data_IF_526660302996
#
_entry.id   IF_526660302996
#
_cell.length_a   1.000
_cell.length_b   1.000
_cell.length_c   1.000
_cell.angle_alpha   90.00
_cell.angle_beta   90.00
_cell.angle_gamma   90.00
#
_symmetry.space_group_name_H-M   'P 1'
#
loop_
_entity.id
_entity.type
_entity.pdbx_description
1 polymer ?
#
# COMPACT_ATOMS: atom_id res chain seq x y z
N UNK A 1 16.48 -18.86 -10.76
CA UNK A 1 16.51 -19.28 -12.16
C UNK A 1 15.62 -18.08 -12.77
N UNK A 2 15.89 -17.80 -13.95
CA UNK A 2 15.37 -16.46 -14.56
C UNK A 2 13.76 -16.60 -14.63
N UNK A 3 12.93 -16.05 -14.81
CA UNK A 3 11.62 -15.70 -14.68
C UNK A 3 10.68 -14.98 -15.87
N UNK A 4 9.86 -15.43 -16.59
CA UNK A 4 8.65 -15.07 -17.37
C UNK A 4 7.61 -15.02 -16.97
N UNK A 5 6.83 -13.73 -16.53
CA UNK A 5 4.80 -13.92 -15.78
C UNK A 5 4.33 -13.07 -17.35
N UNK A 6 3.70 -13.68 -17.63
CA UNK A 6 2.49 -13.73 -18.72
C UNK A 6 0.94 -13.46 -17.93
N UNK A 7 0.43 -12.25 -18.71
CA UNK A 7 -1.05 -12.09 -18.30
C UNK A 7 -1.67 -10.30 -18.07
N UNK A 8 -2.45 -10.42 -17.10
CA UNK A 8 -2.82 -9.31 -16.92
C UNK A 8 -2.27 -8.41 -15.80
N UNK A 9 -1.34 -6.93 -16.10
CA UNK A 9 -0.56 -6.87 -15.19
C UNK A 9 -1.16 -4.72 -14.66
N UNK A 10 -0.82 -4.41 -13.50
CA UNK A 10 -0.93 -3.08 -13.13
C UNK A 10 0.24 -2.81 -12.49
N UNK A 11 0.73 -1.34 -12.45
CA UNK A 11 1.50 -0.17 -11.35
C UNK A 11 0.85 1.07 -11.48
N UNK A 12 1.03 1.68 -10.91
CA UNK A 12 1.49 3.30 -10.90
C UNK A 12 2.67 3.44 -11.78
N UNK A 13 2.61 4.77 -12.01
CA UNK A 13 4.03 5.75 -12.60
C UNK A 13 4.09 6.61 -11.99
N UNK A 14 3.40 7.42 -11.17
CA UNK A 14 2.48 8.61 -10.52
C UNK A 14 1.48 8.71 -9.76
N UNK A 15 1.35 9.25 -8.68
CA UNK A 15 -0.02 9.67 -8.46
C UNK A 15 -1.39 9.63 -9.16
N UNK A 16 -1.11 10.41 -10.57
CA UNK A 16 -2.09 9.64 -11.65
C UNK A 16 -2.38 9.47 -12.79
N UNK A 17 -1.14 8.69 -12.82
CA UNK A 17 -0.48 7.64 -14.13
C UNK A 17 -0.47 6.13 -13.94
N UNK A 18 -1.38 5.54 -14.14
CA UNK A 18 -1.65 4.38 -14.14
C UNK A 18 -1.12 3.49 -15.23
N UNK A 19 -0.36 2.17 -15.41
CA UNK A 19 -0.17 1.69 -16.57
C UNK A 19 -0.77 0.49 -16.25
N UNK A 20 -1.46 -0.28 -17.50
CA UNK A 20 -1.79 -1.44 -17.52
C UNK A 20 -1.70 -1.92 -18.86
N UNK A 21 -1.44 -3.10 -18.48
CA UNK A 21 -1.06 -4.43 -19.55
C UNK A 21 -2.23 -5.48 -19.26
N UNK A 22 -3.75 -5.83 -20.38
CA UNK A 22 -4.44 -7.03 -20.41
C UNK A 22 -3.99 -7.66 -20.84
N UNK A 23 -2.74 -8.28 -21.69
CA UNK A 23 -2.00 -9.38 -21.87
C UNK A 23 -0.42 -9.06 -21.86
N UNK A 24 0.11 -8.58 -20.75
CA UNK A 24 1.74 -8.21 -20.47
C UNK A 24 2.57 -9.43 -20.21
N UNK A 25 4.06 -8.83 -20.40
CA UNK A 25 4.79 -9.51 -19.60
C UNK A 25 5.59 -9.00 -18.83
N UNK A 26 6.31 -10.03 -17.76
CA UNK A 26 7.24 -9.35 -16.43
C UNK A 26 8.26 -10.31 -16.61
N UNK A 27 9.48 -9.87 -17.38
CA UNK A 27 10.98 -10.87 -17.11
C UNK A 27 11.40 -10.41 -15.88
N UNK A 28 11.77 -11.24 -14.61
CA UNK A 28 12.86 -11.05 -13.79
C UNK A 28 13.91 -12.13 -13.80
N UNK A 29 14.89 -11.39 -13.45
CA UNK A 29 16.60 -12.51 -14.18
C UNK A 29 17.04 -12.92 -12.41
N UNK A 30 17.77 -13.78 -12.39
CA UNK A 30 18.10 -14.68 -11.64
C UNK A 30 18.59 -13.73 -10.08
N UNK A 31 18.97 -12.75 -10.44
CA UNK A 31 18.73 -11.84 -8.45
C UNK A 31 17.26 -11.07 -8.12
N UNK A 32 16.38 -11.75 -9.01
CA UNK A 32 14.86 -10.99 -8.50
C UNK A 32 14.90 -9.33 -9.06
N UNK A 33 15.75 -9.01 -10.32
CA UNK A 33 15.31 -8.25 -10.93
C UNK A 33 14.48 -7.90 -12.51
N UNK A 34 13.88 -6.57 -12.23
CA UNK A 34 12.87 -6.95 -13.34
C UNK A 34 14.50 -6.35 -14.71
N UNK A 35 14.04 -6.91 -15.82
CA UNK A 35 14.63 -6.97 -16.91
C UNK A 35 13.93 -6.58 -18.31
N UNK A 36 12.91 -6.84 -18.27
CA UNK A 36 11.85 -6.24 -19.28
C UNK A 36 10.31 -6.61 -18.72
N UNK A 37 9.11 -5.19 -18.94
CA UNK A 37 8.46 -5.08 -18.79
C UNK A 37 7.34 -4.79 -20.17
N UNK A 38 6.28 -5.03 -20.38
CA UNK A 38 5.46 -4.60 -21.77
C UNK A 38 4.46 -5.78 -22.09
N UNK A 39 4.06 -4.85 -23.19
CA UNK A 39 2.59 -5.57 -23.96
C UNK A 39 3.51 -7.18 -24.46
N UNK A 40 2.70 -8.60 -24.43
CA UNK A 40 2.87 -9.74 -24.64
C UNK A 40 3.77 -9.94 -25.95
N UNK A 41 2.47 -8.95 -26.95
CA UNK A 41 2.95 -9.05 -28.25
C UNK A 41 4.40 -8.63 -28.83
N UNK A 42 4.73 -8.19 -28.11
CA UNK A 42 6.53 -7.01 -27.95
C UNK A 42 7.11 -8.16 -27.11
N UNK A 43 7.32 -9.30 -26.49
CA UNK A 43 7.85 -10.54 -26.04
C UNK A 43 9.01 -10.85 -26.90
N UNK A 44 8.09 -11.41 -27.93
CA UNK A 44 9.13 -12.26 -28.85
C UNK A 44 10.25 -11.53 -29.42
N UNK A 45 10.21 -10.41 -29.78
CA UNK A 45 11.21 -9.18 -30.40
C UNK A 45 12.14 -9.00 -29.01
N UNK A 46 11.47 -8.48 -27.99
CA UNK A 46 12.43 -8.35 -26.71
C UNK A 46 13.22 -9.65 -26.52
N UNK A 47 12.69 -10.89 -26.56
CA UNK A 47 13.30 -11.80 -26.34
C UNK A 47 14.50 -11.94 -27.54
N UNK A 48 14.85 -11.80 -28.62
CA UNK A 48 15.92 -11.70 -30.12
C UNK A 48 17.00 -11.20 -29.21
N UNK A 49 16.37 -9.78 -28.35
CA UNK A 49 17.47 -9.39 -27.56
C UNK A 49 18.16 -10.05 -26.16
N UNK A 50 17.32 -10.52 -25.79
CA UNK A 50 17.77 -11.03 -24.43
C UNK A 50 17.53 -12.63 -24.34
N UNK A 51 18.52 -13.29 -25.02
CA UNK A 51 18.78 -14.69 -25.27
C UNK A 51 18.76 -15.92 -24.34
N UNK A 52 19.27 -14.96 -22.91
CA UNK A 52 19.36 -15.78 -21.80
C UNK A 52 17.71 -15.90 -21.01
N UNK A 53 17.18 -15.47 -21.36
CA UNK A 53 15.93 -15.86 -21.29
C UNK A 53 15.15 -17.24 -21.92
N UNK A 54 15.81 -17.72 -22.85
CA UNK A 54 15.42 -18.60 -23.50
C UNK A 54 14.99 -19.87 -23.02
N UNK A 55 15.59 -19.94 -21.81
CA UNK A 55 15.28 -21.49 -21.32
C UNK A 55 14.64 -21.31 -19.50
N UNK A 56 14.07 -19.62 -19.24
CA UNK A 56 13.31 -19.12 -18.42
C UNK A 56 12.10 -19.82 -17.89
N UNK A 57 11.79 -19.99 -16.39
CA UNK A 57 10.63 -20.38 -16.09
C UNK A 57 9.50 -19.53 -16.60
N UNK A 58 8.78 -19.72 -17.51
CA UNK A 58 7.43 -19.70 -17.77
C UNK A 58 6.20 -19.76 -17.03
N UNK A 59 5.77 -18.67 -16.50
CA UNK A 59 4.22 -18.65 -15.76
C UNK A 59 3.33 -17.55 -16.88
N UNK A 60 2.27 -18.22 -16.80
CA UNK A 60 1.13 -17.59 -17.58
C UNK A 60 0.14 -17.94 -15.81
N UNK A 61 -0.86 -16.42 -16.04
CA UNK A 61 -1.63 -16.09 -14.90
C UNK A 61 -2.87 -16.01 -15.70
N UNK A 62 -3.97 -17.07 -15.11
CA UNK A 62 -5.38 -17.19 -15.71
C UNK A 62 -6.26 -15.58 -15.96
N UNK A 63 -7.25 -15.19 -16.46
CA UNK A 63 -7.89 -14.27 -16.78
C UNK A 63 -8.62 -13.50 -15.45
N UNK A 64 -8.68 -14.44 -14.46
CA UNK A 64 -9.04 -14.16 -13.18
C UNK A 64 -7.69 -13.75 -12.12
N UNK A 65 -6.66 -13.60 -12.96
CA UNK A 65 -5.64 -13.21 -11.87
C UNK A 65 -4.77 -12.07 -12.40
N UNK A 66 -4.34 -11.31 -11.94
CA UNK A 66 -3.24 -9.91 -12.15
C UNK A 66 -2.20 -9.72 -11.40
N UNK A 67 -1.29 -9.13 -11.70
CA UNK A 67 -0.36 -8.99 -10.97
C UNK A 67 0.09 -7.31 -11.01
N UNK A 68 0.47 -7.08 -9.46
CA UNK A 68 0.71 -5.61 -9.04
C UNK A 68 1.94 -5.71 -7.76
N UNK A 69 2.27 -4.21 -7.92
CA UNK A 69 3.39 -4.08 -7.07
C UNK A 69 2.47 -4.67 -5.62
N UNK A 70 3.45 -5.12 -4.68
CA UNK A 70 3.42 -5.28 -3.43
C UNK A 70 3.10 -4.47 -2.27
N UNK A 71 2.53 -4.50 -1.33
CA UNK A 71 2.27 -3.41 -0.67
C UNK A 71 3.40 -2.71 0.21
N UNK A 72 3.20 -1.73 0.50
CA UNK A 72 4.66 -0.88 2.00
C UNK A 72 3.88 -0.63 2.46
N UNK A 73 3.88 -0.64 3.98
CA UNK A 73 3.74 -0.32 5.06
C UNK A 73 4.86 0.59 5.63
N UNK A 74 4.28 1.98 5.84
CA UNK A 74 5.80 2.76 6.48
C UNK A 74 5.54 3.38 7.85
N UNK A 75 4.91 2.92 8.20
CA UNK A 75 4.74 2.65 9.90
C UNK A 75 3.70 1.69 10.86
N UNK A 76 4.40 0.32 11.51
CA UNK A 76 4.20 -0.47 11.97
C UNK A 76 4.82 -0.25 13.55
N UNK A 77 3.61 -0.71 14.70
CA UNK A 77 4.72 -1.28 15.92
C UNK A 77 4.64 -2.51 15.89
N UNK A 78 5.23 -3.34 15.35
CA UNK A 78 5.47 -4.83 15.87
C UNK A 78 5.76 -5.22 16.71
N UNK A 79 6.23 -5.04 18.37
CA UNK A 79 5.88 -5.56 19.57
C UNK A 79 4.57 -5.32 19.93
N UNK A 80 3.48 -4.01 19.38
CA UNK A 80 2.22 -3.94 19.72
C UNK A 80 1.11 -4.78 19.09
N UNK A 81 1.71 -6.05 18.04
CA UNK A 81 0.78 -7.24 17.59
C UNK A 81 -0.18 -7.72 18.21
N UNK A 82 0.43 -7.79 19.52
CA UNK A 82 -0.57 -8.89 20.48
C UNK A 82 -1.67 -7.83 21.00
N UNK A 83 -1.59 -6.80 20.50
CA UNK A 83 -3.05 -5.95 21.63
C UNK A 83 -3.77 -5.20 20.20
N UNK A 84 -3.84 -5.67 19.20
CA UNK A 84 -4.81 -5.57 17.79
C UNK A 84 -5.79 -5.23 18.45
N UNK A 85 -7.25 -4.22 18.52
CA UNK A 85 -7.99 -4.40 18.96
C UNK A 85 -8.80 -4.21 20.36
N UNK A 86 -7.67 -3.94 21.12
CA UNK A 86 -7.76 -3.45 22.19
C UNK A 86 -7.74 -2.43 22.90
N UNK A 87 -8.83 -1.39 23.35
CA UNK A 87 -8.82 0.20 24.34
C UNK A 87 -8.86 1.00 22.97
N UNK A 88 -9.29 0.93 21.89
CA UNK A 88 -9.18 1.87 21.15
C UNK A 88 -10.60 3.01 21.44
N UNK A 89 -11.94 2.51 22.66
CA UNK A 89 -12.63 3.54 23.12
C UNK A 89 -11.94 4.60 24.19
N UNK A 90 -10.42 4.39 24.33
CA UNK A 90 -9.42 5.63 25.30
C UNK A 90 -8.95 6.68 24.33
N UNK A 91 -8.31 7.35 25.13
CA UNK A 91 -7.93 8.64 24.67
C UNK A 91 -6.18 7.87 24.67
N UNK A 92 -5.30 8.34 23.79
CA UNK A 92 -4.05 7.81 23.12
C UNK A 92 -2.95 7.52 24.41
N UNK A 93 -3.05 8.71 25.30
CA UNK A 93 -2.06 8.70 26.60
C UNK A 93 -2.40 7.72 27.93
N UNK A 94 -3.95 7.30 27.64
CA UNK A 94 -4.45 6.33 28.83
C UNK A 94 -4.56 4.75 28.03
N UNK A 95 -4.67 5.06 26.91
CA UNK A 95 -4.63 3.47 25.96
C UNK A 95 -3.09 3.20 25.73
N UNK A 96 -2.06 4.22 25.74
CA UNK A 96 -0.58 4.02 26.40
C UNK A 96 -0.45 3.64 27.32
N UNK A 97 -0.59 4.37 28.51
CA UNK A 97 -0.54 3.37 29.90
C UNK A 97 -0.89 2.02 30.47
N UNK A 98 -2.25 1.97 29.89
CA UNK A 98 -2.97 0.68 30.18
C UNK A 98 -2.39 -0.54 29.16
N UNK A 99 -2.48 -0.48 28.06
CA UNK A 99 -1.70 -1.50 27.11
C UNK A 99 -0.97 -1.77 26.75
N UNK A 100 -0.50 -0.62 26.10
CA UNK A 100 0.84 -0.48 25.33
C UNK A 100 2.04 -0.57 26.38
N UNK A 101 2.71 0.23 27.22
CA UNK A 101 3.97 0.03 27.93
C UNK A 101 3.69 -1.28 28.78
N UNK A 102 2.99 -2.01 29.51
CA UNK A 102 2.62 -3.11 29.85
C UNK A 102 3.20 -4.01 28.82
N UNK A 103 2.91 -4.01 27.93
CA UNK A 103 2.70 -5.25 26.70
C UNK A 103 4.24 -5.15 26.23
N UNK A 104 4.96 -3.75 25.84
CA UNK A 104 6.35 -3.94 25.24
C UNK A 104 7.09 -3.91 26.40
N UNK A 105 6.57 -3.71 27.90
CA UNK A 105 8.17 -4.31 28.58
C UNK A 105 8.39 -5.65 28.69
N UNK A 106 7.09 -6.34 28.20
CA UNK A 106 7.19 -7.86 28.30
C UNK A 106 8.49 -8.84 27.07
N UNK A 107 8.59 -7.69 26.55
CA UNK A 107 9.34 -8.23 25.14
C UNK A 107 11.09 -8.26 25.69
N UNK A 108 11.22 -8.02 27.28
CA UNK A 108 12.20 -8.24 27.62
C UNK A 108 12.48 -9.95 28.16
N UNK A 109 11.73 -10.43 27.70
CA UNK A 109 11.59 -11.80 27.73
C UNK A 109 11.36 -12.43 26.14
N UNK A 110 13.02 -12.55 26.03
CA UNK A 110 13.49 -13.69 24.44
C UNK A 110 12.32 -14.40 23.92
N UNK A 111 11.52 -15.44 24.55
CA UNK A 111 10.46 -16.34 24.25
C UNK A 111 9.51 -15.77 24.19
N UNK A 112 8.90 -14.68 24.45
CA UNK A 112 7.48 -14.20 24.18
C UNK A 112 8.16 -13.16 23.47
N UNK A 113 9.43 -12.45 23.25
CA UNK A 113 9.73 -11.68 21.91
C UNK A 113 9.40 -13.17 20.44
N UNK A 114 10.67 -14.09 20.64
CA UNK A 114 10.35 -14.57 19.25
C UNK A 114 8.66 -15.47 19.18
N UNK A 115 7.96 -15.27 20.27
CA UNK A 115 6.74 -15.95 19.48
C UNK A 115 5.94 -14.47 18.52
N UNK A 116 5.89 -13.66 19.14
CA UNK A 116 5.01 -12.41 18.63
C UNK A 116 5.61 -12.20 17.38
N UNK A 117 7.50 -12.21 17.18
CA UNK A 117 7.79 -11.62 15.76
C UNK A 117 7.42 -12.75 15.23
N UNK A 118 7.70 -14.11 15.23
CA UNK A 118 7.40 -14.89 14.37
C UNK A 118 5.65 -14.83 13.60
N UNK A 119 4.90 -14.22 14.16
CA UNK A 119 3.42 -14.08 13.59
C UNK A 119 3.57 -12.64 12.61
N UNK A 120 4.51 -11.95 13.73
CA UNK A 120 5.00 -10.14 12.70
C UNK A 120 5.12 -11.42 11.51
N UNK A 121 6.02 -11.51 11.39
CA UNK A 121 6.98 -12.12 10.05
C UNK A 121 5.82 -12.62 8.92
N UNK A 122 4.92 -13.77 9.91
CA UNK A 122 4.31 -14.56 8.49
C UNK A 122 3.17 -13.09 8.07
N UNK A 123 2.65 -12.38 8.83
CA UNK A 123 1.53 -11.80 8.75
C UNK A 123 2.10 -10.75 7.73
N UNK A 124 3.37 -9.89 8.08
CA UNK A 124 4.29 -9.01 6.72
C UNK A 124 4.49 -9.83 5.75
N UNK A 125 5.17 -10.84 5.28
CA UNK A 125 5.20 -11.72 4.54
C UNK A 125 3.84 -12.48 3.68
N UNK A 126 3.00 -12.28 4.33
CA UNK A 126 1.75 -12.86 3.45
C UNK A 126 0.85 -11.62 2.89
N UNK A 127 1.02 -10.70 3.11
CA UNK A 127 0.71 -9.23 2.77
C UNK A 127 1.49 -8.69 2.04
N UNK A 128 2.28 -8.72 2.22
CA UNK A 128 3.85 -7.55 1.53
C UNK A 128 4.55 -6.24 2.44
N UNK A 129 4.89 -6.26 3.95
CA UNK A 129 5.20 -5.19 4.36
C UNK A 129 6.74 -4.64 4.46
N UNK A 130 7.29 -3.59 3.60
CA UNK A 130 8.53 -3.24 4.31
C UNK A 130 8.81 -1.95 5.13
N UNK A 131 9.03 -2.42 6.35
CA UNK A 131 8.78 -0.90 7.47
C UNK A 131 10.45 -0.85 7.83
N UNK A 132 10.78 0.99 7.68
CA UNK A 132 11.90 1.28 8.37
C UNK A 132 11.60 2.32 9.69
N UNK A 133 12.78 2.19 10.44
CA UNK A 133 13.23 3.18 11.78
C UNK A 133 13.31 4.45 11.30
N UNK A 134 13.23 5.45 11.76
CA UNK A 134 13.41 7.16 11.86
C UNK A 134 14.56 7.45 12.09
N UNK A 135 15.22 8.14 11.41
CA UNK A 135 16.38 9.33 11.66
C UNK A 135 15.77 10.70 11.65
N UNK A 136 16.03 12.20 12.36
CA UNK A 136 15.27 13.32 12.20
C UNK A 136 15.88 14.13 11.62
N UNK A 137 15.08 14.72 11.01
CA UNK A 137 14.46 15.82 9.65
C UNK A 137 15.70 15.84 8.80
N UNK A 138 15.55 14.82 7.91
CA UNK A 138 16.35 14.29 6.49
C UNK A 138 15.37 14.02 5.29
N UNK A 139 15.77 13.56 4.24
CA UNK A 139 15.48 13.63 3.15
C UNK A 139 14.75 11.75 3.20
N UNK A 140 15.62 11.00 4.70
CA UNK A 140 15.14 9.78 4.99
C UNK A 140 14.15 9.59 6.12
N UNK A 141 14.21 10.85 6.39
CA UNK A 141 13.00 11.27 7.79
C UNK A 141 11.83 10.53 6.89
N UNK A 142 10.68 9.88 7.73
CA UNK A 142 9.14 9.86 7.87
C UNK A 142 8.75 9.85 9.35
N UNK A 143 7.58 10.71 9.17
CA UNK A 143 7.04 11.50 9.92
C UNK A 143 5.78 10.70 9.95
N UNK A 144 4.97 9.83 11.22
CA UNK A 144 3.61 9.38 11.39
C UNK A 144 2.50 10.32 11.78
N UNK A 145 1.76 10.04 11.11
CA UNK A 145 -0.19 10.92 11.56
C UNK A 145 0.14 11.84 10.62
N UNK A 146 0.74 13.34 11.26
CA UNK A 146 0.83 14.30 10.35
C UNK A 146 -1.15 15.14 10.41
N UNK A 147 -1.37 14.85 11.26
CA UNK A 147 -3.04 15.16 11.34
C UNK A 147 -3.12 16.36 11.70
N UNK A 148 -1.76 17.36 12.42
CA UNK A 148 -2.02 18.59 13.22
C UNK A 148 -1.19 19.61 12.51
N UNK A 149 -0.24 19.32 11.85
CA UNK A 149 0.79 20.09 11.02
C UNK A 149 -0.31 21.68 9.87
N UNK A 150 0.73 22.63 10.66
CA UNK A 150 0.28 23.78 10.34
C UNK A 150 0.63 23.99 8.79
N UNK A 151 0.68 25.37 8.01
CA UNK A 151 1.45 25.70 6.85
C UNK A 151 2.83 25.80 7.29
N UNK A 152 3.48 26.44 8.35
CA UNK A 152 4.70 26.16 8.32
C UNK A 152 5.31 25.32 8.39
N UNK A 153 4.74 24.34 9.06
CA UNK A 153 5.47 22.82 9.59
C UNK A 153 5.30 22.28 8.09
N UNK A 154 4.04 22.44 7.17
CA UNK A 154 3.93 21.32 5.91
C UNK A 154 4.84 22.01 4.77
N UNK A 155 5.17 23.22 5.28
CA UNK A 155 6.47 24.04 4.50
C UNK A 155 7.10 23.74 4.37
N UNK A 156 7.95 23.59 5.70
CA UNK A 156 9.29 22.75 6.32
C UNK A 156 9.73 21.48 5.99
N UNK A 157 8.50 20.59 6.39
CA UNK A 157 8.14 19.22 5.70
C UNK A 157 9.00 19.13 4.18
N UNK A 158 8.19 19.75 3.57
CA UNK A 158 8.24 19.93 1.62
C UNK A 158 9.96 20.28 1.44
N UNK A 159 10.77 21.81 2.46
CA UNK A 159 12.08 21.80 2.17
C UNK A 159 12.65 20.78 2.58
N UNK A 160 12.71 20.31 3.30
CA UNK A 160 13.31 19.30 4.28
C UNK A 160 13.61 17.71 3.30
N UNK A 161 12.56 17.93 2.59
CA UNK A 161 12.22 16.32 1.82
C UNK A 161 11.90 15.27 3.08
N UNK A 162 11.01 15.78 4.26
CA UNK A 162 10.66 15.04 5.15
C UNK A 162 9.45 14.43 4.73
N UNK A 163 9.13 12.87 4.72
CA UNK A 163 8.10 12.10 4.17
C UNK A 163 6.93 12.07 5.26
N UNK A 164 5.71 11.39 4.79
CA UNK A 164 5.01 11.36 6.03
C UNK A 164 4.02 9.82 5.83
N UNK A 165 3.87 9.29 6.92
CA UNK A 165 3.42 7.59 7.12
C UNK A 165 1.64 7.71 7.02
N UNK A 166 1.00 8.22 6.65
CA UNK A 166 -0.54 8.36 6.39
C UNK A 166 -0.74 7.06 7.42
N UNK A 167 -1.73 6.98 8.84
CA UNK A 167 -2.04 6.28 9.22
C UNK A 167 -3.32 5.98 9.62
N UNK A 168 -4.56 5.97 9.13
CA UNK A 168 -5.39 6.76 8.76
C UNK A 168 -6.29 5.67 9.64
N UNK A 169 -6.32 4.30 10.11
CA UNK A 169 -7.05 3.87 11.00
C UNK A 169 -6.83 4.30 12.26
N UNK A 170 -5.40 4.35 12.71
CA UNK A 170 -5.01 4.75 13.64
C UNK A 170 -5.52 6.22 14.34
N UNK A 171 -5.43 6.74 13.55
CA UNK A 171 -5.80 8.37 13.28
C UNK A 171 -7.39 8.58 14.25
N UNK A 172 -8.26 7.81 13.59
CA UNK A 172 -9.68 7.47 13.78
C UNK A 172 -9.98 7.25 14.58
N UNK A 173 -9.07 5.61 15.28
CA UNK A 173 -9.93 4.93 16.75
C UNK A 173 -9.23 5.59 17.57
N UNK A 174 -8.23 6.18 17.49
CA UNK A 174 -7.75 7.11 18.58
C UNK A 174 -8.04 8.48 18.77
N UNK A 175 -9.31 8.79 17.88
CA UNK A 175 -9.90 10.03 17.47
C UNK A 175 -8.48 11.22 17.84
N UNK A 176 -7.58 11.27 17.10
CA UNK A 176 -6.95 11.96 16.61
C UNK A 176 -7.32 12.97 15.55
N UNK A 177 -7.33 12.60 14.98
CA UNK A 177 -8.35 13.42 14.12
C UNK A 177 -8.38 13.01 12.44
N UNK A 178 -8.29 13.99 11.58
CA UNK A 178 -8.44 13.67 9.77
C UNK A 178 -7.11 14.51 9.31
N UNK A 179 -6.24 13.56 8.78
CA UNK A 179 -4.94 13.85 7.63
C UNK A 179 -5.32 14.18 6.13
N UNK A 180 -5.02 15.61 6.08
CA UNK A 180 -5.36 16.04 4.64
C UNK A 180 -4.46 15.78 3.57
N UNK A 181 -4.05 14.30 3.29
CA UNK A 181 -2.83 13.79 2.57
C UNK A 181 -3.23 14.43 1.04
N UNK A 182 -3.89 14.83 0.49
CA UNK A 182 -3.79 15.71 -0.71
C UNK A 182 -2.81 17.26 -0.32
N UNK A 183 -3.41 18.10 0.71
CA UNK A 183 -2.23 19.31 1.43
C UNK A 183 -0.99 18.81 1.50
N UNK A 184 -0.86 17.96 1.60
CA UNK A 184 0.51 17.77 1.95
C UNK A 184 1.14 17.41 0.44
N UNK A 185 0.44 16.54 -0.08
CA UNK A 185 1.04 16.32 -1.56
C UNK A 185 1.50 17.17 -2.83
N UNK A 186 0.35 18.44 -2.09
CA UNK A 186 0.46 19.49 -3.28
C UNK A 186 1.77 20.33 -2.44
N UNK A 187 2.23 20.08 -1.58
CA UNK A 187 3.61 21.17 -0.68
C UNK A 187 4.65 20.13 -1.19
N UNK A 188 4.61 19.39 -2.37
CA UNK A 188 5.72 18.35 -2.59
C UNK A 188 6.09 17.56 -1.29
N UNK A 189 5.12 17.09 -0.19
CA UNK A 189 5.53 15.73 0.67
C UNK A 189 4.95 14.63 0.38
N UNK A 190 6.18 13.67 0.19
CA UNK A 190 5.91 12.07 -0.32
C UNK A 190 5.01 11.54 1.03
N UNK A 191 3.55 10.78 0.54
CA UNK A 191 3.19 10.26 1.52
C UNK A 191 3.08 9.27 1.15
N UNK A 192 3.21 7.82 2.07
CA UNK A 192 2.43 6.38 2.11
C UNK A 192 1.86 6.32 2.92
N UNK A 193 1.04 5.18 3.40
CA UNK A 193 0.41 4.60 4.10
C UNK A 193 1.18 3.76 5.25
N UNK A 194 0.38 3.71 6.33
CA UNK A 194 1.10 2.81 7.60
C UNK A 194 -0.18 2.26 8.17
N UNK A 195 0.11 1.00 8.83
CA UNK A 195 -1.12 0.32 9.56
C UNK A 195 -0.89 0.81 11.18
N UNK A 196 -0.41 1.27 11.13
CA UNK A 196 0.36 1.68 13.23
C UNK A 196 -0.79 0.72 14.13
N UNK A 197 -0.68 -0.56 13.41
CA UNK A 197 -0.98 -1.45 14.88
C UNK A 197 -0.07 -1.35 15.74
N UNK A 198 -0.20 -1.09 17.31
CA UNK A 198 -2.11 -1.33 17.57
C UNK A 198 -3.26 -0.29 17.16
N UNK A 199 -2.68 1.13 17.43
CA UNK A 199 -3.66 1.92 17.51
C UNK A 199 -4.45 2.20 15.99
N UNK A 200 -4.08 1.52 14.86
CA UNK A 200 -4.55 0.83 14.19
C UNK A 200 -5.03 -0.71 14.57
N UNK A 201 -5.99 -0.62 13.87
CA UNK A 201 -7.29 -2.05 14.56
C UNK A 201 -6.83 -3.38 13.41
N UNK A 202 -5.66 -3.10 12.20
CA UNK A 202 -5.77 -4.17 11.19
C UNK A 202 -4.18 -4.04 10.82
N UNK A 203 -3.79 -4.81 10.21
CA UNK A 203 -1.99 -5.78 9.67
C UNK A 203 -2.22 -5.31 8.41
N UNK A 204 -3.56 -4.66 7.77
CA UNK A 204 -3.87 -5.24 6.12
C UNK A 204 -3.36 -3.97 5.71
N UNK A 205 -2.37 -3.37 5.02
CA UNK A 205 -2.21 -1.90 4.23
C UNK A 205 -3.30 -2.15 2.92
N UNK A 206 -4.28 -2.77 2.72
CA UNK A 206 -5.56 -2.68 2.00
C UNK A 206 -6.51 -2.44 2.85
N UNK A 207 -6.51 -2.16 4.24
CA UNK A 207 -7.49 -1.75 5.28
C UNK A 207 -7.10 0.36 5.46
N UNK A 208 -5.51 -0.03 5.39
CA UNK A 208 -5.19 1.00 5.39
C UNK A 208 -5.53 1.88 3.44
N UNK A 209 -5.75 1.54 3.12
CA UNK A 209 -5.91 2.00 1.60
C UNK A 209 -7.64 2.68 1.48
N UNK A 210 -8.58 1.44 1.98
CA UNK A 210 -9.92 1.85 2.40
C UNK A 210 -9.94 3.02 3.54
N UNK A 211 -9.50 2.86 4.71
CA UNK A 211 -9.43 3.66 5.77
C UNK A 211 -8.79 5.36 5.17
N UNK A 212 -8.01 5.64 4.27
CA UNK A 212 -7.04 6.72 3.66
C UNK A 212 -8.65 7.27 2.90
N UNK A 213 -9.10 6.08 1.84
CA UNK A 213 -10.29 6.50 0.87
C UNK A 213 -11.31 7.67 2.17
N UNK A 214 -12.04 6.45 3.13
CA UNK A 214 -12.67 7.20 4.18
C UNK A 214 -12.43 8.83 4.61
N UNK A 215 -11.24 9.13 4.73
CA UNK A 215 -10.93 10.32 5.20
C UNK A 215 -10.46 11.29 4.63
N UNK A 216 -10.38 11.02 3.39
CA UNK A 216 -10.76 11.46 1.85
C UNK A 216 -11.55 12.06 1.91
N UNK A 217 -12.95 11.31 1.74
CA UNK A 217 -13.97 11.49 1.61
C UNK A 217 -14.75 12.42 3.10
N UNK A 218 -14.49 12.24 4.11
CA UNK A 218 -14.99 12.87 5.13
C UNK A 218 -13.94 14.44 5.18
N UNK A 219 -13.03 14.58 4.59
CA UNK A 219 -12.72 15.75 4.87
C UNK A 219 -13.29 16.46 3.21
N UNK A 220 -13.76 15.95 2.53
CA UNK A 220 -14.94 16.58 1.27
C UNK A 220 -16.14 17.11 1.84
N UNK A 221 -16.48 16.36 3.25
CA UNK A 221 -18.29 16.95 3.35
C UNK A 221 -17.79 17.89 4.50
N UNK A 222 -16.34 17.64 5.42
CA UNK A 222 -16.57 18.95 6.18
C UNK A 222 -15.72 20.36 5.16
N UNK A 223 -15.24 20.03 4.09
CA UNK A 223 -14.74 21.44 3.49
C UNK A 223 -16.48 22.04 1.95
N UNK A 224 -17.15 20.86 1.79
CA UNK A 224 -17.91 21.40 0.76
C UNK A 224 -19.49 21.18 0.87
N UNK A 225 -19.75 20.52 2.31
CA UNK A 225 -20.89 20.84 2.61
C UNK A 225 -21.48 21.55 4.25
N UNK A 226 -22.50 21.77 4.18
CA UNK A 226 -22.84 22.42 5.45
C UNK A 226 -23.87 21.13 5.91
N UNK A 227 -22.92 20.61 6.99
CA UNK A 227 -23.85 19.30 7.52
C UNK A 227 -24.55 20.16 9.03
N UNK A 228 -25.44 20.37 8.81
CA UNK A 228 -26.53 20.29 10.12
C UNK A 228 -26.21 19.93 11.32
N UNK A 229 -26.46 20.58 12.54
CA UNK A 229 -26.13 20.15 13.47
C UNK A 229 -24.57 19.92 13.72
N UNK A 230 -23.87 20.12 13.18
CA UNK A 230 -22.34 20.04 13.24
C UNK A 230 -21.51 21.07 14.56
N UNK A 231 -22.00 22.62 14.28
CA UNK A 231 -21.46 23.35 14.40
C UNK A 231 -21.23 24.15 12.88
N UNK A 232 -20.33 25.67 12.96
CA UNK A 232 -20.53 25.85 11.82
C UNK A 232 -18.64 25.89 11.37
N UNK A 233 -18.76 25.73 10.53
CA UNK A 233 -16.95 25.23 10.03
C UNK A 233 -16.86 26.72 8.58
N UNK A 234 -15.97 27.32 8.95
CA UNK A 234 -15.34 28.38 8.99
C UNK A 234 -15.09 28.49 7.23
N UNK A 235 -13.84 27.46 6.58
CA UNK A 235 -13.14 27.32 5.70
C UNK A 235 -14.14 26.53 4.52
N UNK A 236 -15.01 26.85 3.51
CA UNK A 236 -15.64 25.99 2.32
C UNK A 236 -14.62 25.69 1.45
N UNK A 237 -13.98 24.71 0.67
CA UNK A 237 -13.56 24.56 -0.23
C UNK A 237 -14.37 23.62 -1.26
N UNK A 238 -14.43 24.26 -2.30
CA UNK A 238 -15.53 23.08 -3.59
C UNK A 238 -14.74 23.10 -4.44
N UNK A 239 -13.94 23.29 -4.19
CA UNK A 239 -12.70 22.02 -5.71
C UNK A 239 -12.06 21.29 -4.85
N UNK A 240 -12.09 20.78 -3.15
CA UNK A 240 -11.94 19.39 -3.10
C UNK A 240 -11.96 18.66 -3.59
N UNK A 241 -11.13 17.83 -4.06
CA UNK A 241 -11.49 16.05 -4.28
C UNK A 241 -10.98 15.04 -3.96
N UNK A 242 -11.93 14.40 -3.27
CA UNK A 242 -11.78 13.10 -2.48
C UNK A 242 -10.29 11.84 -3.40
N UNK A 243 -9.80 11.41 -2.06
CA UNK A 243 -8.31 10.20 -3.14
C UNK A 243 -9.45 9.55 -3.88
N UNK A 244 -9.73 8.64 -4.90
CA UNK A 244 -9.23 7.63 -5.66
C UNK A 244 -8.69 6.59 -5.49
N UNK A 245 -9.52 5.23 -5.45
CA UNK A 245 -8.82 4.26 -5.11
C UNK A 245 -7.55 3.75 -6.27
N UNK A 246 -6.76 4.67 -6.93
CA UNK A 246 -5.86 4.67 -7.50
C UNK A 246 -5.04 5.15 -7.40
N UNK A 247 -5.29 6.43 -6.49
CA UNK A 247 -4.32 7.48 -6.13
C UNK A 247 -4.20 6.45 -4.87
N UNK A 248 -4.85 5.76 -3.89
CA UNK A 248 -4.62 5.16 -2.88
C UNK A 248 -3.93 4.02 -2.76
N UNK A 249 -3.90 3.57 -3.97
CA UNK A 249 -3.07 2.33 -4.29
C UNK A 249 -1.54 2.98 -4.59
N UNK A 250 -1.36 3.76 -5.03
CA UNK A 250 -0.02 4.77 -5.20
C UNK A 250 0.65 4.91 -3.88
N UNK A 251 -0.42 5.24 -2.88
CA UNK A 251 0.18 6.12 -1.68
C UNK A 251 0.86 4.14 -1.17
N UNK A 252 -0.10 3.24 -1.49
CA UNK A 252 -0.32 1.92 -0.47
C UNK A 252 1.49 0.88 -1.63
N UNK A 253 1.60 1.68 -2.49
CA UNK A 253 3.06 1.09 -3.42
C UNK A 253 4.19 1.97 -3.48
N UNK A 254 4.27 2.30 -4.78
CA UNK A 254 5.09 3.55 -5.36
C UNK A 254 4.99 5.12 -4.42
N UNK A 255 4.89 5.71 -3.55
CA UNK A 255 4.49 6.45 -2.96
C UNK A 255 4.67 6.26 -1.69
N UNK A 256 4.39 4.92 -0.92
CA UNK A 256 5.15 4.25 0.13
C UNK A 256 6.68 4.16 -0.18
N UNK A 257 7.48 3.63 -1.11
CA UNK A 257 8.47 3.05 -1.45
C UNK A 257 9.36 4.76 -1.83
N UNK A 258 8.29 5.47 -2.03
CA UNK A 258 9.48 7.51 -2.04
C UNK A 258 9.22 7.47 -0.45
N UNK A 259 8.26 7.58 -0.01
CA UNK A 259 8.08 7.84 1.34
C UNK A 259 9.57 7.12 2.14
N UNK A 260 9.61 6.00 1.86
CA UNK A 260 11.09 5.32 2.67
C UNK A 260 12.26 5.72 2.08
N UNK A 261 12.10 6.55 0.85
CA UNK A 261 13.39 6.49 -0.15
C UNK A 261 13.91 4.79 -0.44
N UNK A 262 12.72 4.35 -0.82
CA UNK A 262 13.37 2.61 -1.56
C UNK A 262 12.97 3.17 -2.90
N UNK A 263 12.44 4.23 -3.56
CA UNK A 263 11.65 4.22 -4.36
C UNK A 263 12.62 3.83 -6.14
N UNK A 264 13.71 3.82 -6.21
CA UNK A 264 14.95 3.33 -7.02
C UNK A 264 15.26 1.60 -6.89
N UNK A 265 14.39 0.95 -5.72
CA UNK A 265 14.00 -0.10 -5.49
C UNK A 265 13.75 -0.90 -6.08
N UNK A 266 11.91 -0.94 -5.14
CA UNK A 266 10.70 -1.23 -5.54
C UNK A 266 9.79 0.07 -5.91
N UNK A 267 8.40 -0.74 -5.54
CA UNK A 267 7.35 0.16 -5.11
C UNK A 267 6.64 0.23 -7.03
N UNK A 268 7.22 0.24 -8.01
CA UNK A 268 6.30 -0.58 -9.28
C UNK A 268 6.85 -1.24 -10.13
N UNK A 269 6.83 -1.74 -10.86
CA UNK A 269 7.52 -2.57 -12.31
C UNK A 269 8.79 -2.02 -13.42
N UNK A 270 9.08 -0.97 -12.93
CA UNK A 270 10.10 -0.05 -13.57
C UNK A 270 11.15 -1.35 -13.99
N UNK A 271 11.86 -1.35 -14.86
CA UNK A 271 13.38 -2.20 -15.09
C UNK A 271 14.63 -1.42 -13.92
N UNK A 272 15.25 -2.72 -13.72
CA UNK A 272 15.99 -2.39 -12.54
C UNK A 272 15.50 -2.27 -11.40
N UNK A 273 14.11 -2.39 -11.05
CA UNK A 273 13.75 -2.67 -9.57
C UNK A 273 13.81 -4.21 -9.49
N UNK A 274 13.76 -4.39 -7.78
CA UNK A 274 13.14 -5.60 -7.50
C UNK A 274 12.24 -6.19 -7.91
N UNK A 275 11.47 -7.15 -7.95
CA UNK A 275 10.56 -8.17 -8.25
C UNK A 275 9.75 -8.29 -6.83
N UNK A 276 9.08 -7.27 -6.60
CA UNK A 276 8.53 -7.43 -5.27
C UNK A 276 6.83 -7.27 -5.62
N UNK A 277 5.74 -8.16 -5.59
CA UNK A 277 4.81 -8.61 -6.00
C UNK A 277 4.20 -9.32 -5.39
N UNK A 278 2.31 -8.95 -6.30
CA UNK A 278 1.58 -9.61 -5.93
C UNK A 278 0.90 -10.33 -6.97
N UNK A 279 0.58 -11.55 -7.07
CA UNK A 279 -0.50 -12.22 -7.94
C UNK A 279 -1.65 -12.62 -7.03
N UNK A 280 -2.72 -11.29 -7.44
CA UNK A 280 -4.18 -11.49 -7.39
C UNK A 280 -4.70 -12.54 -8.00
N UNK A 281 -5.97 -13.21 -7.28
CA UNK A 281 -6.72 -14.39 -7.79
C UNK A 281 -8.32 -13.75 -7.10
N UNK A 282 -9.31 -13.45 -8.34
CA UNK A 282 -10.67 -12.61 -8.28
C UNK A 282 -11.47 -14.35 -8.24
N UNK A 283 -10.88 -15.47 -8.83
CA UNK A 283 -11.92 -16.48 -8.50
C UNK A 283 -12.28 -16.83 -7.05
N UNK A 284 -11.94 -16.34 -6.27
CA UNK A 284 -12.05 -16.93 -4.75
C UNK A 284 -12.94 -15.76 -4.30
N UNK A 285 -13.21 -16.47 -2.92
CA UNK A 285 -14.49 -15.69 -2.31
C UNK A 285 -13.53 -14.52 -1.43
N UNK A 286 -13.76 -13.16 -1.11
CA UNK A 286 -15.45 -12.66 -1.76
C UNK A 286 -15.53 -11.96 -3.62
N UNK A 287 -14.35 -12.64 -3.85
CA UNK A 287 -14.72 -11.68 -5.12
C UNK A 287 -15.18 -12.47 -6.22
N UNK A 288 -15.19 -13.45 -6.06
CA UNK A 288 -15.59 -15.17 -7.04
C UNK A 288 -17.15 -14.37 -7.37
N UNK A 289 -17.68 -15.08 -8.51
CA UNK A 289 -19.20 -14.86 -9.24
C UNK A 289 -19.43 -13.89 -9.64
N UNK A 290 -18.20 -12.76 -10.10
CA UNK A 290 -18.21 -11.39 -10.65
C UNK A 290 -17.93 -11.91 -11.85
N UNK A 291 -18.84 -11.87 -12.91
CA UNK A 291 -18.32 -11.76 -14.81
C UNK A 291 -18.41 -10.54 -15.61
N UNK A 292 -17.03 -10.08 -15.24
CA UNK A 292 -17.16 -8.80 -15.96
C UNK A 292 -17.04 -8.57 -17.84
N UNK A 293 -16.96 -10.09 -18.26
CA UNK A 293 -17.18 -10.58 -19.67
C UNK A 293 -17.97 -10.67 -20.19
N UNK A 294 -19.41 -10.21 -19.45
CA UNK A 294 -20.69 -10.91 -20.20
C UNK A 294 -21.38 -9.40 -20.20
N UNK A 295 -20.58 -7.91 -20.43
CA UNK A 295 -21.24 -6.83 -20.31
C UNK A 295 -20.86 -6.09 -21.54
N UNK A 296 -20.09 -6.39 -22.41
CA UNK A 296 -19.58 -6.07 -23.95
C UNK A 296 -18.26 -4.70 -23.07
N UNK A 297 -17.71 -4.84 -22.13
CA UNK A 297 -16.81 -3.70 -21.71
C UNK A 297 -15.14 -4.27 -21.90
N UNK A 298 -14.40 -3.16 -21.79
CA UNK A 298 -13.29 -3.14 -22.99
C UNK A 298 -12.40 -4.34 -21.86
N UNK A 299 -11.19 -4.69 -22.36
CA UNK A 299 -10.28 -5.34 -21.32
C UNK A 299 -9.78 -4.58 -20.45
N UNK A 300 -9.70 -3.51 -20.78
CA UNK A 300 -9.24 -2.78 -19.80
C UNK A 300 -9.91 -2.11 -18.64
N UNK A 301 -11.19 -2.00 -19.01
CA UNK A 301 -12.11 -1.69 -17.76
C UNK A 301 -12.40 -2.87 -16.96
N UNK A 302 -12.14 -4.19 -17.79
CA UNK A 302 -12.37 -5.53 -16.90
C UNK A 302 -11.55 -5.70 -15.96
N UNK A 303 -10.11 -5.27 -16.42
CA UNK A 303 -9.06 -5.95 -15.00
C UNK A 303 -9.05 -4.12 -14.35
N UNK A 304 -9.34 -3.04 -14.66
CA UNK A 304 -10.08 -2.08 -13.60
C UNK A 304 -10.90 -1.62 -12.40
N UNK A 305 -11.72 -2.97 -12.94
CA UNK A 305 -13.08 -3.33 -12.14
C UNK A 305 -12.66 -4.91 -11.17
N UNK A 306 -11.96 -5.78 -11.46
CA UNK A 306 -11.39 -6.72 -10.88
C UNK A 306 -10.75 -6.14 -9.56
N UNK A 307 -9.74 -4.99 -10.02
CA UNK A 307 -8.78 -4.10 -9.16
C UNK A 307 -9.75 -3.40 -8.18
N UNK A 308 -10.51 -2.96 -8.56
CA UNK A 308 -11.31 -1.78 -7.65
C UNK A 308 -12.00 -2.54 -6.98
N UNK A 309 -12.76 -4.02 -7.13
CA UNK A 309 -13.04 -5.20 -6.77
C UNK A 309 -12.15 -5.41 -5.45
N UNK A 310 -11.39 -5.94 -5.83
CA UNK A 310 -10.01 -6.14 -4.82
C UNK A 310 -9.92 -5.65 -3.88
N UNK A 311 -9.44 -4.08 -4.21
CA UNK A 311 -9.43 -2.95 -3.36
C UNK A 311 -10.28 -2.71 -2.22
N UNK A 312 -12.20 -3.36 -2.84
CA UNK A 312 -13.02 -2.70 -1.76
C UNK A 312 -13.29 -3.76 -0.74
N UNK A 313 -13.17 -4.89 -1.63
CA UNK A 313 -14.14 -5.92 -0.90
C UNK A 313 -12.78 -7.44 -0.35
N UNK A 314 -11.63 -7.32 -1.11
CA UNK A 314 -10.69 -8.71 -1.50
C UNK A 314 -10.21 -8.62 0.11
N UNK A 315 -9.23 -10.12 0.53
CA UNK A 315 -8.46 -9.65 1.46
C UNK A 315 -7.26 -10.59 1.51
N UNK A 316 -6.61 -11.28 2.04
CA UNK A 316 -5.32 -12.00 1.87
C UNK A 316 -6.04 -13.53 1.07
N UNK A 317 -7.38 -13.78 1.62
CA UNK A 317 -7.33 -14.95 0.62
C UNK A 317 -7.38 -14.76 -0.80
N UNK A 318 -7.16 -13.86 -1.33
CA UNK A 318 -7.22 -13.29 -3.11
C UNK A 318 -5.60 -13.04 -3.24
N UNK A 319 -4.78 -12.79 -2.41
CA UNK A 319 -3.40 -12.36 -2.70
C UNK A 319 -2.97 -14.06 -2.80
N UNK A 320 -2.85 -14.86 -3.54
CA UNK A 320 -2.64 -16.01 -4.45
C UNK A 320 -0.65 -15.94 -4.03
N UNK A 321 -0.03 -15.34 -4.39
CA UNK A 321 1.01 -15.36 -3.86
C UNK A 321 1.82 -13.75 -4.06
N UNK A 322 2.87 -14.07 -3.03
CA UNK A 322 3.48 -12.73 -2.86
C UNK A 322 5.54 -13.18 -3.48
N UNK A 323 5.65 -12.24 -3.68
CA UNK A 323 7.29 -11.80 -4.16
C UNK A 323 7.94 -11.02 -3.35
N UNK A 324 8.75 -11.53 -3.32
CA UNK A 324 10.12 -10.06 -2.09
C UNK A 324 11.79 -10.31 -3.26
N UNK A 325 12.12 -9.57 -4.02
CA UNK A 325 13.02 -9.75 -4.75
C UNK A 325 13.39 -11.22 -5.51
N UNK A 326 12.08 -11.38 -6.53
CA UNK A 326 11.67 -12.26 -7.28
C UNK A 326 11.42 -14.01 -6.64
N UNK A 327 11.95 -13.42 -5.19
CA UNK A 327 11.90 -14.99 -4.38
C UNK A 327 10.43 -14.92 -4.15
N UNK A 328 9.50 -16.26 -4.21
CA UNK A 328 7.68 -16.63 -3.97
C UNK A 328 8.55 -16.82 -2.06
N UNK A 329 7.93 -16.10 -1.41
CA UNK A 329 7.56 -15.95 -0.29
C UNK A 329 6.55 -16.86 0.50
N UNK A 330 4.72 -16.47 -0.06
CA UNK A 330 3.95 -16.73 0.01
C UNK A 330 3.60 -18.09 -1.04
N UNK A 331 3.67 -19.53 -0.23
CA UNK A 331 3.26 -20.55 -1.37
C UNK A 331 1.66 -20.42 -1.83
#
# INVERSE_FOLDING_TARGET
MAKVFFGQIIHTKSLNDFEIFTSGFIAVDQKGKIVGVGNEFVYDEWLTQHTNFKGATVERLSNDQFLMPGFVDCHIHAPQVAQIGLGLDMPLLDWLNTYTFPLEAKYADQKFAQKTYAKVVVSSLEKLYISTYFYLHTYRTVMAHAVHLDDEEITLFGKRGTSVAHCPASNNMLSSGLCDVLRLIKNGIKVGLGTDVSGGNSMSIQDAILRALDVSHHLEFVKKQEIKGSGRLEVQDQAYQPLNYKQAIFLATLGGAEALALSNITGNFAIGKYFDALIVDTSNYPLHNYNASNDNKSPDLILLEMIQKFIYVGDDRNILRVFVAGNQIKK
#
